data_IF_492983680816
#
_entry.id   IF_492983680816
#
_cell.length_a   1.000
_cell.length_b   1.000
_cell.length_c   1.000
_cell.angle_alpha   90.00
_cell.angle_beta   90.00
_cell.angle_gamma   90.00
#
_symmetry.space_group_name_H-M   'P 1'
#
loop_
_entity.id
_entity.type
_entity.pdbx_description
1 polymer ?
#
# COMPACT_ATOMS: atom_id res chain seq x y z
N UNK A 1 -8.62 14.55 33.63
CA UNK A 1 -8.18 15.31 32.97
C UNK A 1 -8.02 15.45 31.07
N UNK A 2 -8.84 16.47 30.55
CA UNK A 2 -9.32 16.59 29.30
C UNK A 2 -7.87 17.84 28.89
N UNK A 3 -7.09 17.28 28.23
CA UNK A 3 -5.46 18.66 28.42
C UNK A 3 -4.41 17.87 28.27
N UNK A 4 -4.49 16.54 28.22
CA UNK A 4 -2.97 15.69 28.17
C UNK A 4 -3.16 15.35 26.66
N UNK A 5 -1.77 16.83 25.99
CA UNK A 5 -1.15 16.55 24.93
C UNK A 5 -1.60 15.14 24.28
N UNK A 6 -2.13 15.04 23.13
CA UNK A 6 -2.68 13.56 22.57
C UNK A 6 -1.28 13.08 21.93
N UNK A 7 -0.97 11.84 22.84
CA UNK A 7 0.11 10.98 22.25
C UNK A 7 1.00 10.78 21.31
N UNK A 8 -0.40 11.43 20.61
CA UNK A 8 -0.26 11.07 18.94
C UNK A 8 0.92 12.41 18.48
N UNK A 9 0.50 13.91 19.01
CA UNK A 9 1.12 15.14 18.63
C UNK A 9 2.44 14.77 18.86
N UNK A 10 3.19 14.18 19.78
CA UNK A 10 4.69 13.50 19.83
C UNK A 10 4.91 12.77 18.47
N UNK A 11 4.30 12.40 17.54
CA UNK A 11 5.13 11.31 16.45
C UNK A 11 4.82 12.80 15.78
N UNK A 12 6.02 12.37 14.87
CA UNK A 12 6.44 13.49 13.72
C UNK A 12 5.36 13.08 12.57
N UNK A 13 4.84 11.78 12.47
CA UNK A 13 3.48 11.52 11.78
C UNK A 13 2.54 12.27 11.74
N UNK A 14 2.02 12.98 12.51
CA UNK A 14 0.99 13.72 12.67
C UNK A 14 1.89 15.36 12.59
N UNK A 15 0.93 16.07 11.87
CA UNK A 15 1.69 17.37 11.72
C UNK A 15 0.40 18.48 11.60
N UNK A 16 0.64 19.79 11.91
CA UNK A 16 -0.41 20.85 11.97
C UNK A 16 -0.42 20.99 10.49
N UNK A 17 -1.18 20.43 9.58
CA UNK A 17 -1.10 21.26 8.30
C UNK A 17 -2.34 22.66 7.56
N UNK A 18 -2.39 22.98 6.96
CA UNK A 18 -2.23 24.37 6.19
C UNK A 18 -3.35 24.69 6.46
N UNK A 19 -4.71 24.25 6.87
CA UNK A 19 -5.69 24.12 7.43
C UNK A 19 -6.16 24.58 9.06
N UNK A 20 -5.03 24.23 9.18
CA UNK A 20 -5.11 24.54 10.64
C UNK A 20 -5.47 22.93 11.75
N UNK A 21 -5.66 22.01 11.01
CA UNK A 21 -6.16 21.09 11.70
C UNK A 21 -4.79 20.16 11.73
N UNK A 22 -5.03 19.05 12.76
CA UNK A 22 -4.00 18.10 12.94
C UNK A 22 -4.19 16.89 11.79
N UNK A 23 -2.98 16.52 11.07
CA UNK A 23 -3.30 15.53 10.21
C UNK A 23 -2.30 14.68 10.06
N UNK A 24 -2.05 13.19 10.14
CA UNK A 24 -1.65 11.99 9.29
C UNK A 24 -0.32 12.71 8.43
N UNK A 25 0.43 12.19 7.97
CA UNK A 25 1.12 12.43 6.93
C UNK A 25 1.57 11.40 6.13
N UNK A 26 0.74 10.49 6.61
CA UNK A 26 0.64 9.08 5.50
C UNK A 26 -0.95 9.63 4.69
N UNK A 27 -0.67 8.71 3.74
CA UNK A 27 -2.12 9.09 2.75
C UNK A 27 -3.13 8.53 3.33
N UNK A 28 -4.28 9.50 2.80
CA UNK A 28 -5.34 9.03 3.88
C UNK A 28 -6.39 7.34 2.74
N UNK A 29 -5.67 7.05 2.18
CA UNK A 29 -6.07 5.79 1.38
C UNK A 29 -5.92 4.68 1.96
N UNK A 30 -4.85 3.92 2.72
CA UNK A 30 -5.06 2.95 3.89
C UNK A 30 -6.05 3.18 4.96
N UNK A 31 -6.04 4.69 5.46
CA UNK A 31 -7.11 4.58 6.70
C UNK A 31 -8.86 4.07 6.55
N UNK A 32 -8.70 5.26 5.03
CA UNK A 32 -10.24 4.63 4.40
C UNK A 32 -10.88 3.48 4.16
N UNK A 33 -9.50 2.80 3.65
CA UNK A 33 -9.72 1.29 3.26
C UNK A 33 -9.75 0.37 4.91
N UNK A 34 -9.17 0.76 5.90
CA UNK A 34 -9.39 0.08 6.98
C UNK A 34 -10.89 0.28 7.58
N UNK A 35 -11.31 1.50 7.29
CA UNK A 35 -12.23 1.59 7.88
C UNK A 35 -13.13 1.16 7.34
N UNK A 36 -13.37 0.87 5.71
CA UNK A 36 -14.40 0.24 5.04
C UNK A 36 -14.40 -1.18 5.21
N UNK A 37 -13.21 -1.67 5.36
CA UNK A 37 -12.96 -3.32 6.46
C UNK A 37 -13.58 -3.71 7.71
N UNK A 38 -13.32 -2.30 8.70
CA UNK A 38 -13.79 -2.95 9.86
C UNK A 38 -15.10 -2.20 10.27
N UNK A 39 -16.10 -1.59 9.22
CA UNK A 39 -17.49 -0.51 9.26
C UNK A 39 -18.39 -1.68 9.92
N UNK A 40 -18.18 -3.03 9.03
CA UNK A 40 -19.54 -4.64 9.64
C UNK A 40 -19.05 -4.79 11.00
N UNK A 41 -18.18 -4.54 11.50
CA UNK A 41 -17.87 -4.97 13.02
C UNK A 41 -17.90 -3.67 13.91
N UNK A 42 -17.67 -2.22 13.40
CA UNK A 42 -17.77 -1.30 14.51
C UNK A 42 -19.89 -1.40 14.60
N UNK A 43 -19.69 -1.55 13.10
CA UNK A 43 -21.52 -1.26 13.46
C UNK A 43 -22.39 -2.24 13.83
N UNK A 44 -21.95 -4.02 14.24
CA UNK A 44 -22.59 -4.49 14.84
C UNK A 44 -22.19 -4.52 16.76
N UNK A 45 -21.33 -3.52 17.02
CA UNK A 45 -20.68 -3.34 18.02
C UNK A 45 -19.93 -4.22 18.66
N UNK A 46 -19.26 -5.29 18.02
CA UNK A 46 -18.32 -5.80 18.16
C UNK A 46 -16.84 -5.25 18.14
N UNK A 47 -16.67 -4.39 17.71
CA UNK A 47 -15.57 -3.05 17.88
C UNK A 47 -15.91 -2.09 18.69
N UNK A 48 -15.40 -1.96 19.66
CA UNK A 48 -15.40 -1.12 20.66
C UNK A 48 -14.28 0.23 19.83
N UNK A 49 -14.81 1.33 18.82
CA UNK A 49 -13.97 1.96 18.54
C UNK A 49 -13.45 3.42 19.67
N UNK A 50 -14.24 3.04 20.84
CA UNK A 50 -13.67 4.07 22.05
C UNK A 50 -12.79 3.85 22.74
N UNK A 51 -12.55 2.09 22.87
CA UNK A 51 -11.75 1.49 23.92
C UNK A 51 -10.48 1.81 23.85
N UNK A 52 -9.71 1.84 24.79
CA UNK A 52 -8.51 1.84 25.05
C UNK A 52 -7.29 1.43 24.22
N UNK A 53 -8.11 0.59 23.76
CA UNK A 53 -6.86 -0.68 22.66
C UNK A 53 -7.42 -0.85 21.29
N UNK A 54 -8.29 0.33 20.83
CA UNK A 54 -8.93 0.32 19.71
C UNK A 54 -8.40 0.39 18.34
N UNK A 55 -7.81 1.61 18.58
CA UNK A 55 -6.63 1.86 17.48
C UNK A 55 -6.13 0.51 17.16
N UNK A 56 -5.29 -0.10 18.42
CA UNK A 56 -4.02 -1.07 18.03
C UNK A 56 -5.28 -2.09 17.57
N UNK A 57 -6.28 -2.79 17.91
CA UNK A 57 -7.08 -3.84 17.21
C UNK A 57 -7.28 -3.81 15.81
N UNK A 58 -8.06 -2.31 15.70
CA UNK A 58 -8.39 -2.01 14.13
C UNK A 58 -7.22 -2.02 13.30
N UNK A 59 -6.18 -1.53 13.77
CA UNK A 59 -5.08 -1.86 12.83
C UNK A 59 -4.62 -2.74 12.23
N UNK A 60 -4.50 -4.10 13.61
CA UNK A 60 -3.89 -5.43 13.19
C UNK A 60 -4.90 -5.87 12.70
N UNK A 61 -5.94 -6.10 12.97
CA UNK A 61 -7.23 -6.54 11.97
C UNK A 61 -7.48 -5.92 10.48
N UNK A 62 -7.00 -4.99 10.52
CA UNK A 62 -7.12 -4.45 8.95
C UNK A 62 -6.06 -4.57 8.34
N UNK A 63 -4.67 -4.86 8.90
CA UNK A 63 -3.55 -5.16 8.51
C UNK A 63 -3.67 -6.51 8.23
N UNK A 64 -3.80 -7.47 8.66
CA UNK A 64 -3.94 -9.12 8.43
C UNK A 64 -4.99 -9.38 7.58
N UNK A 65 -6.41 -8.33 8.28
CA UNK A 65 -7.22 -9.32 6.93
C UNK A 65 -6.89 -8.59 5.39
N UNK A 66 -6.12 -7.34 4.62
CA UNK A 66 -5.60 -7.11 3.91
C UNK A 66 -4.59 -8.01 3.42
N UNK A 67 -3.73 -8.34 4.28
CA UNK A 67 -2.46 -9.24 4.04
C UNK A 67 -3.13 -10.90 3.83
N UNK A 68 -4.00 -10.65 4.51
CA UNK A 68 -4.69 -12.44 3.80
C UNK A 68 -5.15 -12.24 2.31
N UNK A 69 -6.13 -11.02 2.33
CA UNK A 69 -6.69 -10.80 1.16
C UNK A 69 -5.63 -11.18 -0.05
N UNK A 70 -4.75 -10.30 -0.20
CA UNK A 70 -3.26 -9.94 -1.30
C UNK A 70 -2.73 -11.59 -1.25
N UNK A 71 -2.65 -12.40 -0.09
CA UNK A 71 -1.97 -13.67 -0.56
C UNK A 71 -3.49 -14.83 -1.18
N UNK A 72 -4.30 -14.41 -0.65
CA UNK A 72 -5.80 -15.39 -1.59
C UNK A 72 -5.70 -15.09 -3.00
N UNK A 73 -5.76 -13.67 -2.93
CA UNK A 73 -5.59 -12.98 -4.89
C UNK A 73 -4.26 -13.60 -5.19
N UNK A 74 -3.07 -13.83 -5.02
CA UNK A 74 -2.06 -14.18 -5.34
C UNK A 74 -1.99 -16.11 -5.75
N UNK A 75 -2.91 -16.24 -5.01
CA UNK A 75 -2.84 -18.24 -4.92
C UNK A 75 -3.90 -17.58 -6.43
N UNK A 76 -5.33 -17.14 -6.21
CA UNK A 76 -5.91 -17.24 -7.46
C UNK A 76 -5.92 -16.68 -8.76
N UNK A 77 -4.19 -15.89 -8.29
CA UNK A 77 -3.43 -16.06 -9.68
C UNK A 77 -2.92 -16.98 -10.21
N UNK A 78 -2.05 -17.81 -9.11
CA UNK A 78 -1.06 -18.94 -9.77
C UNK A 78 -2.00 -20.21 -9.96
N UNK A 79 -3.35 -19.74 -9.25
CA UNK A 79 -4.65 -21.16 -9.93
C UNK A 79 -4.56 -21.70 -11.20
N UNK A 80 -4.24 -20.19 -11.64
CA UNK A 80 -5.00 -20.01 -13.61
C UNK A 80 -3.98 -21.02 -14.46
N UNK A 81 -2.80 -21.34 -13.64
CA UNK A 81 -1.58 -21.64 -15.05
C UNK A 81 -1.28 -22.97 -13.95
N UNK A 82 -1.37 -23.37 -12.49
CA UNK A 82 -0.89 -24.33 -12.09
C UNK A 82 -1.59 -25.35 -11.32
N UNK A 83 -1.72 -26.59 -11.43
CA UNK A 83 -2.20 -27.06 -10.50
C UNK A 83 -2.67 -26.72 -8.94
N UNK A 84 -3.44 -27.35 -8.37
CA UNK A 84 -3.97 -26.59 -6.41
C UNK A 84 -2.96 -26.78 -5.85
N UNK A 85 -2.35 -28.00 -5.39
CA UNK A 85 -1.09 -28.14 -4.39
C UNK A 85 0.38 -27.57 -4.46
N UNK A 86 0.53 -26.76 -5.94
CA UNK A 86 1.91 -25.61 -6.34
C UNK A 86 1.22 -24.48 -5.97
N UNK A 87 0.08 -24.67 -6.21
CA UNK A 87 -0.68 -22.82 -6.06
C UNK A 87 -0.89 -22.67 -4.38
N UNK A 88 -0.97 -23.62 -3.67
CA UNK A 88 -0.97 -23.48 -2.68
C UNK A 88 -0.17 -23.36 -1.42
N UNK A 89 1.51 -23.97 -2.19
CA UNK A 89 2.61 -24.00 -1.85
C UNK A 89 3.08 -22.62 -1.93
N UNK A 90 2.61 -21.87 -3.27
CA UNK A 90 3.43 -21.15 -3.48
C UNK A 90 2.66 -19.47 -2.75
N UNK A 91 1.14 -19.54 -2.63
CA UNK A 91 0.70 -18.62 -1.88
C UNK A 91 1.06 -18.97 -0.20
N UNK A 92 1.13 -19.60 0.39
CA UNK A 92 2.00 -20.38 1.52
C UNK A 92 3.34 -19.41 1.81
N UNK A 93 3.82 -19.60 0.71
CA UNK A 93 5.41 -19.10 0.37
C UNK A 93 5.69 -17.91 0.35
N UNK A 94 4.41 -16.98 -0.36
CA UNK A 94 4.47 -15.87 -0.55
C UNK A 94 4.12 -14.96 0.81
N UNK A 95 3.04 -15.36 1.68
CA UNK A 95 2.61 -15.51 2.55
C UNK A 95 3.95 -15.39 4.23
N UNK A 96 4.22 -16.52 4.33
CA UNK A 96 4.96 -16.80 5.21
C UNK A 96 6.85 -16.84 4.80
N UNK A 97 7.03 -17.01 3.89
CA UNK A 97 8.30 -17.10 3.42
C UNK A 97 8.40 -15.44 3.11
N UNK A 98 8.17 -14.56 2.93
CA UNK A 98 8.29 -12.94 2.81
C UNK A 98 7.92 -11.89 4.20
N UNK A 99 7.94 -10.52 4.40
CA UNK A 99 7.31 -9.97 5.18
C UNK A 99 6.05 -9.86 5.34
N UNK A 100 5.53 -10.56 4.56
CA UNK A 100 3.88 -9.73 4.41
C UNK A 100 3.11 -10.41 5.57
N UNK A 101 3.34 -11.92 6.57
CA UNK A 101 2.95 -12.33 7.46
C UNK A 101 3.79 -11.59 8.63
N UNK A 102 5.21 -11.58 8.77
CA UNK A 102 5.55 -11.38 9.99
C UNK A 102 5.49 -9.61 10.22
N UNK A 103 5.27 -8.99 9.42
CA UNK A 103 5.78 -7.09 9.40
C UNK A 103 4.46 -6.85 8.63
N UNK A 104 3.79 -6.55 7.45
CA UNK A 104 2.78 -6.08 6.50
C UNK A 104 0.88 -6.47 7.79
N UNK A 105 1.21 -7.44 7.79
CA UNK A 105 -0.11 -7.76 9.05
C UNK A 105 -0.12 -7.41 10.31
N UNK A 106 0.98 -6.91 10.95
CA UNK A 106 1.16 -6.40 12.39
C UNK A 106 0.57 -5.17 12.76
N UNK A 107 0.55 -4.27 12.12
CA UNK A 107 0.18 -2.96 12.23
C UNK A 107 -0.43 -2.52 10.40
N UNK A 108 -1.26 -1.40 10.74
CA UNK A 108 -1.43 -1.00 9.31
C UNK A 108 -0.82 0.67 9.61
N UNK A 109 -0.36 0.03 8.08
CA UNK A 109 0.83 1.31 7.79
C UNK A 109 0.37 1.86 6.09
N UNK A 110 0.88 1.78 5.15
CA UNK A 110 0.49 2.22 3.64
C UNK A 110 1.20 0.77 2.93
N UNK A 111 1.38 -0.07 2.98
CA UNK A 111 2.34 -1.19 2.94
C UNK A 111 0.94 -2.50 2.45
N UNK A 112 0.08 -2.88 3.48
CA UNK A 112 -0.76 -3.59 3.31
C UNK A 112 -1.71 -3.15 2.41
N UNK A 113 -2.39 -1.93 2.16
CA UNK A 113 -3.37 -1.38 1.11
C UNK A 113 -2.78 -1.45 -0.35
N UNK A 114 -1.41 -0.97 -0.88
CA UNK A 114 -0.41 -1.25 -1.83
C UNK A 114 -0.22 -2.51 -2.07
N UNK A 115 0.05 -3.62 -1.29
CA UNK A 115 0.03 -5.02 -1.61
C UNK A 115 -1.47 -5.19 -2.49
N UNK A 116 -2.49 -5.08 -1.73
CA UNK A 116 -3.54 -5.56 -1.91
C UNK A 116 -3.87 -5.31 -3.53
N UNK A 117 -3.81 -3.88 -3.74
CA UNK A 117 -3.70 -3.38 -4.84
C UNK A 117 -3.11 -3.63 -6.25
N UNK A 118 -1.84 -3.79 -6.08
CA UNK A 118 -1.23 -4.75 -6.62
C UNK A 118 -1.12 -6.41 -7.41
N UNK A 119 -1.83 -7.01 -6.19
CA UNK A 119 -2.15 -8.19 -6.07
C UNK A 119 -3.46 -8.11 -7.10
N UNK A 120 -4.35 -7.05 -7.18
CA UNK A 120 -5.36 -7.29 -7.90
C UNK A 120 -5.40 -6.33 -9.25
N UNK A 121 -4.41 -5.58 -9.48
CA UNK A 121 -3.84 -5.13 -10.89
C UNK A 121 -3.21 -6.66 -11.44
N UNK A 122 -2.19 -7.08 -11.01
CA UNK A 122 -1.38 -8.41 -11.53
C UNK A 122 -2.39 -9.81 -11.92
N UNK A 123 -3.42 -9.95 -11.15
CA UNK A 123 -4.50 -10.68 -11.03
C UNK A 123 -5.85 -10.43 -12.15
N UNK A 124 -5.80 -9.03 -12.30
CA UNK A 124 -6.54 -8.46 -13.63
C UNK A 124 -5.71 -8.59 -14.71
N UNK A 125 -3.96 -8.35 -14.59
CA UNK A 125 -3.40 -8.64 -15.85
C UNK A 125 -3.36 -9.66 -16.62
N UNK A 126 -3.53 -10.85 -15.68
CA UNK A 126 -2.84 -11.96 -15.86
C UNK A 126 -4.33 -12.76 -16.47
N UNK A 127 -5.18 -12.10 -16.46
CA UNK A 127 -6.41 -13.04 -17.15
C UNK A 127 -6.66 -13.08 -19.05
N UNK A 128 -7.27 -14.21 -19.37
CA UNK A 128 -7.30 -14.66 -20.57
C UNK A 128 -7.53 -13.83 -21.45
N UNK A 129 -8.57 -12.59 -21.35
CA UNK A 129 -9.54 -11.75 -21.80
C UNK A 129 -9.37 -10.41 -22.06
N UNK A 130 -8.89 -9.78 -22.85
CA UNK A 130 -9.00 -8.24 -22.72
C UNK A 130 -10.38 -7.45 -22.42
N UNK A 131 -10.79 -5.88 -22.26
CA UNK A 131 -12.05 -5.42 -22.30
C UNK A 131 -11.74 -3.95 -21.18
N UNK A 132 -12.89 -3.37 -21.34
CA UNK A 132 -12.89 -2.44 -20.66
C UNK A 132 -12.87 -2.46 -19.30
N UNK A 133 -13.74 -3.35 -18.86
CA UNK A 133 -13.64 -3.69 -17.11
C UNK A 133 -12.87 -4.64 -16.54
N UNK A 134 -11.90 -5.31 -17.70
CA UNK A 134 -10.67 -5.41 -17.00
C UNK A 134 -9.48 -4.06 -16.52
N UNK A 135 -9.15 -3.24 -17.58
CA UNK A 135 -8.87 -1.92 -17.89
C UNK A 135 -9.14 -1.20 -16.70
N UNK A 136 -10.41 -1.32 -15.74
CA UNK A 136 -11.22 -0.59 -15.28
C UNK A 136 -10.11 -1.50 -13.55
N UNK A 137 -10.17 -2.63 -13.51
CA UNK A 137 -9.95 -3.40 -12.46
C UNK A 137 -8.34 -3.30 -12.01
N UNK A 138 -7.49 -2.89 -13.47
CA UNK A 138 -6.34 -3.04 -13.17
C UNK A 138 -6.14 -1.33 -12.77
N UNK A 139 -6.51 -0.02 -13.14
CA UNK A 139 -6.65 1.05 -12.65
C UNK A 139 -7.09 1.27 -11.45
N UNK A 140 -8.09 0.40 -10.54
CA UNK A 140 -8.35 0.93 -9.42
C UNK A 140 -7.32 -0.53 -8.44
N UNK A 141 -6.38 -1.39 -9.27
CA UNK A 141 -5.57 -2.10 -8.19
C UNK A 141 -4.44 -1.05 -8.60
N UNK A 142 -3.86 -0.25 -9.56
CA UNK A 142 -3.06 0.43 -9.55
C UNK A 142 -3.21 1.85 -8.70
N UNK A 143 -4.16 2.43 -8.94
CA UNK A 143 -4.55 3.91 -8.15
C UNK A 143 -4.23 3.29 -6.63
N UNK A 144 -5.04 2.26 -6.02
CA UNK A 144 -5.00 1.87 -4.48
C UNK A 144 -3.42 1.69 -4.21
N UNK A 145 -2.61 1.09 -4.97
CA UNK A 145 -1.30 0.93 -4.84
C UNK A 145 -0.75 2.57 -4.83
N UNK A 146 -0.73 3.43 -5.96
CA UNK A 146 0.04 4.68 -6.04
C UNK A 146 -0.30 5.76 -5.00
N UNK A 147 -2.13 5.62 -4.35
CA UNK A 147 -2.23 6.36 -3.93
C UNK A 147 -2.16 6.36 -2.27
N UNK A 148 -1.76 5.26 -2.26
CA UNK A 148 -1.26 4.44 -0.84
C UNK A 148 0.24 4.72 0.08
N UNK A 149 0.93 4.49 -1.44
CA UNK A 149 2.32 4.89 -1.11
C UNK A 149 2.93 5.17 -2.37
N UNK A 150 3.41 6.44 -2.17
CA UNK A 150 3.96 6.89 -3.96
C UNK A 150 5.31 6.28 -3.69
N UNK A 151 5.96 6.08 -3.16
CA UNK A 151 7.20 5.44 -3.72
C UNK A 151 7.02 4.08 -4.59
N UNK A 152 6.08 3.45 -4.58
CA UNK A 152 5.63 2.37 -5.67
C UNK A 152 4.86 2.29 -6.99
N UNK A 153 4.54 4.03 -7.01
CA UNK A 153 4.28 4.57 -8.24
C UNK A 153 5.31 3.95 -9.50
N UNK A 154 6.93 3.29 -9.51
CA UNK A 154 7.04 3.05 -10.71
C UNK A 154 6.94 1.46 -11.36
N UNK A 155 6.55 0.86 -10.12
CA UNK A 155 5.91 -0.57 -10.26
C UNK A 155 4.64 -0.24 -10.64
N UNK A 156 3.39 0.61 -10.67
CA UNK A 156 2.30 0.75 -11.09
C UNK A 156 2.45 1.45 -12.16
N UNK A 157 3.39 2.16 -12.67
CA UNK A 157 3.74 3.06 -14.33
C UNK A 157 4.35 1.26 -14.92
N UNK A 158 4.83 0.10 -15.00
CA UNK A 158 5.29 -1.08 -15.01
C UNK A 158 4.25 -1.77 -15.65
N UNK A 159 2.97 -1.69 -14.46
CA UNK A 159 2.16 -2.54 -15.13
C UNK A 159 0.70 -2.28 -15.78
N UNK A 160 1.10 -0.89 -16.03
CA UNK A 160 0.27 0.27 -16.97
C UNK A 160 1.20 -0.08 -18.21
N UNK A 161 2.20 -0.32 -18.99
CA UNK A 161 2.80 -0.56 -19.76
C UNK A 161 2.13 -2.00 -20.09
N UNK A 162 2.98 -2.77 -19.21
CA UNK A 162 2.28 -4.13 -19.46
C UNK A 162 0.70 -4.30 -19.82
N UNK A 163 -0.26 -3.57 -19.10
CA UNK A 163 -1.33 -3.26 -19.46
C UNK A 163 -1.77 -2.90 -20.84
N UNK A 164 -1.17 -1.86 -21.31
CA UNK A 164 -0.76 -1.57 -22.90
C UNK A 164 -0.27 -2.40 -23.97
N UNK A 165 0.93 -3.16 -23.51
CA UNK A 165 1.35 -3.89 -24.09
C UNK A 165 0.46 -5.34 -24.25
N UNK A 166 -0.10 -5.82 -23.29
CA UNK A 166 -1.21 -7.36 -23.08
C UNK A 166 -1.92 -6.99 -24.09
N UNK A 167 -3.18 -5.81 -23.45
CA UNK A 167 -4.51 -5.50 -24.25
C UNK A 167 -5.02 -4.15 -24.86
N UNK A 168 -3.88 -3.70 -25.16
CA UNK A 168 -3.82 -2.09 -26.12
C UNK A 168 -4.48 -0.91 -25.54
N UNK A 169 -4.56 -0.19 -26.30
CA UNK A 169 -4.72 1.45 -25.64
C UNK A 169 -6.53 1.20 -25.40
N UNK A 170 -7.13 0.82 -25.66
CA UNK A 170 -8.52 0.77 -25.03
C UNK A 170 -8.20 0.53 -23.79
N UNK A 171 -8.16 -0.49 -23.33
CA UNK A 171 -7.87 -1.08 -22.10
C UNK A 171 -7.21 -0.13 -21.06
N UNK A 172 -6.07 0.01 -21.86
CA UNK A 172 -5.06 1.58 -20.86
C UNK A 172 -6.04 2.65 -20.92
N UNK A 173 -6.42 3.34 -21.54
CA UNK A 173 -7.50 4.28 -21.54
C UNK A 173 -7.86 3.67 -20.60
N UNK A 174 -8.81 3.07 -20.16
CA UNK A 174 -9.72 2.62 -18.78
C UNK A 174 -9.28 2.19 -17.91
N UNK A 175 -8.08 1.61 -17.52
CA UNK A 175 -6.94 1.84 -16.51
C UNK A 175 -6.26 3.29 -15.96
N UNK A 176 -5.64 3.80 -17.15
CA UNK A 176 -5.25 5.29 -17.04
C UNK A 176 -6.48 5.96 -16.18
N UNK A 177 -8.04 6.24 -16.76
CA UNK A 177 -8.89 6.87 -16.47
C UNK A 177 -8.48 6.92 -14.98
N UNK A 178 -9.41 5.65 -14.45
CA UNK A 178 -9.19 5.62 -12.68
C UNK A 178 -8.02 5.83 -11.94
N UNK A 179 -6.93 5.54 -12.38
CA UNK A 179 -5.85 6.06 -12.04
C UNK A 179 -5.76 7.52 -11.65
N UNK A 180 -6.30 8.61 -13.17
CA UNK A 180 -5.92 10.02 -12.94
C UNK A 180 -7.30 10.42 -12.35
N UNK A 181 -8.13 10.01 -12.23
CA UNK A 181 -9.01 10.06 -11.27
C UNK A 181 -8.94 10.14 -9.57
N UNK A 182 -7.99 8.98 -9.29
CA UNK A 182 -7.84 8.71 -8.03
C UNK A 182 -6.55 9.93 -7.86
N UNK A 183 -5.89 9.94 -8.20
CA UNK A 183 -4.27 10.58 -8.49
C UNK A 183 -4.97 12.43 -8.44
N UNK A 184 -5.79 12.53 -9.25
CA UNK A 184 -6.60 13.56 -9.11
C UNK A 184 -7.53 14.22 -8.03
N UNK A 185 -7.94 13.25 -7.02
CA UNK A 185 -8.90 13.47 -5.68
C UNK A 185 -7.91 13.46 -4.98
N UNK A 186 -6.70 12.93 -4.83
CA UNK A 186 -5.23 12.74 -3.82
C UNK A 186 -4.52 13.85 -3.82
N UNK A 187 -4.31 15.20 -4.85
CA UNK A 187 -3.93 16.46 -5.43
C UNK A 187 -4.72 16.77 -4.78
N UNK A 188 -5.94 17.05 -5.35
CA UNK A 188 -6.46 18.08 -4.22
C UNK A 188 -6.88 17.58 -2.86
N UNK A 189 -7.42 17.00 -2.36
CA UNK A 189 -6.85 16.82 -1.12
C UNK A 189 -5.20 17.07 -0.60
N UNK A 190 -4.58 16.94 -0.80
CA UNK A 190 -3.32 17.56 -0.56
C UNK A 190 -2.55 18.61 -0.52
N UNK A 191 -3.50 19.73 -1.92
CA UNK A 191 -3.25 20.93 -1.74
C UNK A 191 -4.46 21.26 -1.02
N UNK A 192 -5.51 21.12 -0.42
CA UNK A 192 -6.15 21.54 0.43
C UNK A 192 -6.33 21.32 2.15
N UNK A 193 -5.40 20.87 2.07
CA UNK A 193 -4.80 20.08 3.81
C UNK A 193 -3.16 20.87 3.65
N UNK A 194 -2.46 20.48 3.05
CA UNK A 194 -1.34 21.00 3.46
C UNK A 194 -0.35 21.52 2.28
N UNK A 195 -1.16 22.69 1.67
CA UNK A 195 -1.09 23.49 0.43
C UNK A 195 -0.15 23.24 -0.77
N UNK A 196 0.08 21.83 -0.75
CA UNK A 196 1.45 21.06 -1.70
C UNK A 196 1.26 19.75 -2.57
N UNK A 197 1.20 19.88 -3.87
CA UNK A 197 0.79 18.58 -4.22
C UNK A 197 1.10 17.04 -3.78
N UNK A 198 2.46 17.17 -3.29
CA UNK A 198 2.81 16.08 -2.97
C UNK A 198 2.29 15.99 -1.31
N UNK A 199 1.36 16.32 -0.74
CA UNK A 199 1.25 16.85 0.48
C UNK A 199 2.19 17.18 1.46
N UNK A 200 2.68 15.85 2.33
CA UNK A 200 3.65 16.27 3.51
C UNK A 200 4.95 15.46 2.88
N UNK A 201 4.70 14.95 1.63
CA UNK A 201 6.31 15.01 1.31
C UNK A 201 7.60 15.36 1.76
N UNK A 202 7.76 16.53 1.55
CA UNK A 202 9.16 17.71 1.28
C UNK A 202 9.20 18.00 2.87
N UNK A 203 8.29 18.29 3.56
CA UNK A 203 8.61 17.80 5.50
C UNK A 203 9.05 16.05 5.99
N UNK A 204 9.08 15.09 4.95
CA UNK A 204 9.11 13.99 5.11
C UNK A 204 10.48 13.87 4.57
N UNK A 205 11.14 14.61 3.40
CA UNK A 205 12.08 14.60 3.19
C UNK A 205 13.24 15.49 3.90
N UNK A 206 12.73 16.63 4.31
CA UNK A 206 14.01 17.34 5.18
C UNK A 206 13.75 16.19 6.89
N UNK A 207 13.38 15.52 7.31
CA UNK A 207 13.51 14.80 8.37
C UNK A 207 14.56 13.48 8.30
N UNK A 208 14.88 13.20 6.67
CA UNK A 208 16.05 12.14 6.47
C UNK A 208 17.11 12.42 7.35
N UNK A 209 17.87 13.20 6.98
CA UNK A 209 19.02 13.90 8.14
C UNK A 209 18.71 13.32 9.23
N UNK A 210 17.89 13.16 10.13
CA UNK A 210 17.79 13.46 11.51
C UNK A 210 17.39 11.81 11.63
N UNK A 211 16.93 10.79 10.88
CA UNK A 211 16.47 9.75 11.04
C UNK A 211 17.04 8.19 10.65
N UNK A 212 17.68 8.88 9.26
CA UNK A 212 17.86 8.09 8.42
C UNK A 212 19.61 8.11 8.02
N UNK A 213 20.14 9.14 8.19
CA UNK A 213 21.59 9.05 8.31
C UNK A 213 21.35 9.84 6.55
N UNK A 214 20.81 9.89 6.06
CA UNK A 214 20.93 11.10 4.48
C UNK A 214 20.08 11.95 4.02
N UNK A 215 20.89 12.18 3.43
CA UNK A 215 20.16 13.91 3.01
C UNK A 215 19.38 13.72 2.02
N UNK A 216 18.86 12.46 0.93
CA UNK A 216 17.53 12.42 -0.43
C UNK A 216 17.10 10.72 -0.29
N UNK A 217 16.02 10.75 -0.46
CA UNK A 217 15.38 10.09 -0.47
C UNK A 217 15.53 8.47 -1.33
N UNK A 218 16.35 9.21 -2.72
CA UNK A 218 16.87 8.20 -3.68
C UNK A 218 18.56 8.93 -3.86
N UNK A 219 19.06 7.80 -3.75
CA UNK A 219 20.60 7.58 -3.96
C UNK A 219 20.83 6.42 -4.83
N UNK A 220 21.96 7.12 -5.99
CA UNK A 220 22.25 6.17 -6.85
C UNK A 220 23.45 5.57 -6.54
N UNK A 221 23.67 4.17 -5.80
CA UNK A 221 25.20 3.96 -5.19
C UNK A 221 25.20 2.16 -5.15
N UNK A 222 25.95 1.33 -5.23
CA UNK A 222 26.33 0.58 -4.75
C UNK A 222 25.88 -0.26 -3.75
N UNK A 223 25.97 0.27 -2.29
CA UNK A 223 25.52 0.07 -1.14
C UNK A 223 23.85 -0.20 -1.23
N UNK A 224 23.47 0.48 -1.76
CA UNK A 224 21.85 0.42 -2.06
C UNK A 224 21.42 -1.20 -2.62
N UNK A 225 21.96 -1.14 -3.61
CA UNK A 225 22.15 -3.01 -4.19
C UNK A 225 22.02 -3.97 -3.37
N UNK A 226 23.63 -3.93 -2.90
CA UNK A 226 24.16 -4.59 -1.97
C UNK A 226 23.01 -4.91 -0.89
N UNK A 227 22.64 -3.75 -0.43
CA UNK A 227 21.45 -3.72 1.07
C UNK A 227 20.50 -4.40 0.42
N UNK A 228 19.67 -4.03 -0.87
CA UNK A 228 18.96 -4.80 -1.61
C UNK A 228 18.77 -6.37 -1.39
N UNK A 229 20.20 -7.05 -1.70
CA UNK A 229 20.27 -8.03 -2.20
C UNK A 229 20.09 -9.05 -0.56
N UNK A 230 21.53 -8.61 0.41
CA UNK A 230 21.99 -9.01 1.35
C UNK A 230 21.81 -8.65 3.01
N UNK A 231 20.59 -7.61 2.81
CA UNK A 231 20.42 -7.20 4.20
C UNK A 231 19.26 -7.51 5.01
N UNK A 232 19.87 -7.83 6.21
CA UNK A 232 19.13 -8.89 7.24
C UNK A 232 17.67 -8.63 7.52
N UNK A 233 17.44 -7.06 7.09
CA UNK A 233 15.93 -6.51 7.34
C UNK A 233 15.25 -6.60 6.63
N UNK A 234 16.13 -6.50 4.85
CA UNK A 234 14.81 -6.36 3.83
C UNK A 234 15.67 -7.22 2.68
N UNK A 235 16.90 -7.50 2.59
CA UNK A 235 17.95 -8.01 1.53
C UNK A 235 17.01 -9.79 0.87
N UNK A 236 17.23 -9.47 -0.58
CA UNK A 236 16.16 -10.95 -1.25
C UNK A 236 16.91 -12.04 -0.60
N UNK A 237 18.40 -12.13 -0.61
CA UNK A 237 18.85 -13.05 -0.39
C UNK A 237 18.67 -13.92 1.06
N UNK A 238 18.61 -13.25 2.16
CA UNK A 238 18.89 -13.00 3.72
C UNK A 238 17.01 -13.10 4.12
N UNK A 239 16.28 -12.11 4.04
CA UNK A 239 15.53 -11.31 4.31
C UNK A 239 14.05 -12.64 3.88
N UNK A 240 14.34 -12.12 2.50
CA UNK A 240 12.93 -12.70 2.14
C UNK A 240 13.36 -14.03 0.78
N UNK A 241 14.24 -15.12 0.81
CA UNK A 241 14.87 -16.17 0.16
C UNK A 241 13.93 -16.86 -1.16
N UNK A 242 12.44 -16.49 -0.53
CA UNK A 242 11.57 -17.06 -1.03
C UNK A 242 11.03 -16.37 -2.74
N UNK A 243 11.43 -15.03 -2.79
CA UNK A 243 11.70 -14.53 -3.55
C UNK A 243 12.52 -13.81 -4.77
N UNK A 244 14.28 -14.57 -4.62
CA UNK A 244 15.34 -14.35 -4.74
C UNK A 244 15.61 -15.51 -5.89
#
# INVERSE_FOLDING_TARGET
MVGATPQLLSRHTIVLAADGRYRSTYSPVPALTAAAVNWPLASTGILDLKGPQAAGRIAKFAASLLTAVAVAIGFLTVRRSLPMIPALLLAAGLGLGTGLWSTVSQTLWQHETAIVGFMLAVHALTARRPGLTRGLLIGVGVALACTSRLSVIPAGFVLLLATWACYGTRTMIAALSIVAAAGAILIVHNINAFGHVLGPLPYLESLHGQFHATDRSFQFGWEGYAGLLVSPSRGLLIFSPVVA
#
